data_IF_348368816618
#
_entry.id   IF_348368816618
#
_cell.length_a   1.000
_cell.length_b   1.000
_cell.length_c   1.000
_cell.angle_alpha   90.00
_cell.angle_beta   90.00
_cell.angle_gamma   90.00
#
_symmetry.space_group_name_H-M   'P 1'
#
loop_
_entity.id
_entity.type
_entity.pdbx_description
1 polymer ?
#
# COMPACT_ATOMS: atom_id res chain seq x y z
N UNK A 1 5.40 -32.55 -26.19
CA UNK A 1 3.61 -32.28 -26.16
C UNK A 1 3.51 -33.19 -24.81
N UNK A 2 3.30 -32.77 -23.88
CA UNK A 2 2.44 -32.81 -22.99
C UNK A 2 2.85 -32.09 -21.52
N UNK A 3 2.04 -30.79 -21.99
CA UNK A 3 0.53 -30.24 -20.99
C UNK A 3 1.14 -29.16 -20.09
N UNK A 4 1.60 -28.29 -20.66
CA UNK A 4 1.54 -26.86 -19.71
C UNK A 4 0.25 -26.10 -19.65
N UNK A 5 -0.48 -26.90 -18.63
CA UNK A 5 -1.85 -26.26 -18.03
C UNK A 5 -2.79 -26.22 -16.45
N UNK A 6 -1.93 -27.19 -15.99
CA UNK A 6 -3.32 -27.51 -14.98
C UNK A 6 -2.58 -27.34 -13.42
N UNK A 7 -2.04 -26.15 -13.12
CA UNK A 7 -1.64 -25.47 -11.77
C UNK A 7 -2.79 -24.54 -11.33
N UNK A 8 -3.74 -24.73 -10.38
CA UNK A 8 -4.87 -23.83 -9.87
C UNK A 8 -5.39 -22.84 -10.74
N UNK A 9 -6.62 -23.57 -11.59
CA UNK A 9 -7.15 -23.30 -12.26
C UNK A 9 -8.51 -23.45 -11.21
N UNK A 10 -8.63 -23.66 -9.77
CA UNK A 10 -9.56 -23.98 -8.80
C UNK A 10 -8.74 -22.86 -7.85
N UNK A 11 -9.94 -21.53 -7.86
CA UNK A 11 -10.74 -20.79 -6.81
C UNK A 11 -10.55 -19.11 -7.73
N UNK A 12 -12.16 -19.48 -8.58
CA UNK A 12 -12.49 -17.99 -9.24
C UNK A 12 -13.60 -17.52 -7.93
N UNK A 13 -12.77 -17.44 -6.97
CA UNK A 13 -13.90 -16.78 -6.15
C UNK A 13 -13.81 -15.29 -6.28
N UNK A 14 -14.67 -14.58 -6.46
CA UNK A 14 -14.69 -13.33 -6.72
C UNK A 14 -13.66 -12.28 -5.81
N UNK A 15 -11.83 -12.13 -6.65
CA UNK A 15 -11.07 -11.74 -5.91
C UNK A 15 -11.17 -9.96 -6.72
N UNK A 16 -10.80 -9.29 -5.74
CA UNK A 16 -10.97 -8.20 -5.82
C UNK A 16 -9.59 -7.60 -6.52
N UNK A 17 -8.39 -8.18 -6.71
CA UNK A 17 -6.79 -8.25 -7.47
C UNK A 17 -6.93 -9.29 -9.12
N UNK A 18 -8.61 -9.64 -9.08
CA UNK A 18 -8.33 -10.19 -10.21
C UNK A 18 -7.90 -9.45 -11.74
N UNK A 19 -7.19 -8.33 -11.68
CA UNK A 19 -7.27 -7.18 -12.99
C UNK A 19 -5.47 -7.11 -12.42
N UNK A 20 -5.08 -7.47 -11.43
CA UNK A 20 -3.59 -7.19 -11.11
C UNK A 20 -2.72 -7.63 -11.93
N UNK A 21 -1.62 -6.47 -12.73
CA UNK A 21 -0.69 -7.12 -13.41
C UNK A 21 -1.49 -6.30 -15.00
N UNK A 22 -2.62 -6.17 -15.32
CA UNK A 22 -3.72 -5.38 -16.18
C UNK A 22 -2.82 -3.96 -16.48
N UNK A 23 -2.75 -3.00 -15.33
CA UNK A 23 -2.07 -2.03 -15.16
C UNK A 23 -1.71 -1.48 -13.59
N UNK A 24 -1.17 -0.61 -14.00
CA UNK A 24 -0.14 -0.44 -12.76
C UNK A 24 -0.79 0.46 -11.21
N UNK A 25 -0.78 -0.01 -10.47
CA UNK A 25 -1.35 0.42 -8.73
C UNK A 25 -0.89 1.96 -8.54
N UNK A 26 -1.90 2.34 -8.78
CA UNK A 26 -2.68 3.90 -8.51
C UNK A 26 -2.33 4.29 -6.90
N UNK A 27 -1.62 4.30 -6.10
CA UNK A 27 -1.54 4.33 -5.00
C UNK A 27 -1.58 5.99 -4.34
N UNK A 28 -2.48 6.35 -3.32
CA UNK A 28 -2.47 7.67 -2.68
C UNK A 28 -1.89 7.52 -1.15
N UNK A 29 -1.17 8.03 -0.54
CA UNK A 29 -0.98 8.14 0.61
C UNK A 29 -1.56 9.58 1.82
N UNK A 30 -2.06 9.19 2.13
CA UNK A 30 -2.03 10.52 3.45
C UNK A 30 -2.54 10.04 4.89
N UNK A 31 -2.19 11.48 5.52
CA UNK A 31 -2.12 10.86 7.32
C UNK A 31 -3.66 11.22 7.63
N UNK A 32 -3.77 11.08 8.98
CA UNK A 32 -5.05 11.58 9.79
C UNK A 32 -5.12 13.24 9.48
N UNK A 33 -5.88 13.72 10.55
CA UNK A 33 -6.15 15.24 10.65
C UNK A 33 -5.15 15.88 11.61
N UNK A 34 -4.64 16.90 11.18
CA UNK A 34 -3.66 18.03 11.93
C UNK A 34 -2.78 16.83 11.47
N UNK A 35 -1.99 15.95 11.07
CA UNK A 35 -0.31 15.18 11.43
C UNK A 35 0.44 16.69 11.99
N UNK A 36 1.40 15.61 12.91
CA UNK A 36 2.53 16.24 13.10
C UNK A 36 3.52 16.55 11.94
N UNK A 37 4.30 17.36 12.12
CA UNK A 37 5.60 17.08 11.70
C UNK A 37 6.36 15.80 11.29
N UNK A 38 6.48 15.15 12.23
CA UNK A 38 7.76 13.86 11.68
C UNK A 38 6.08 12.76 10.99
N UNK A 39 5.32 12.77 11.29
CA UNK A 39 4.14 11.87 10.61
C UNK A 39 4.15 12.58 8.68
N UNK A 40 4.24 13.85 8.97
CA UNK A 40 4.21 14.29 7.85
C UNK A 40 5.71 14.12 7.05
N UNK A 41 6.63 13.84 7.63
CA UNK A 41 8.25 13.25 7.18
C UNK A 41 7.75 11.83 6.33
N UNK A 42 7.42 11.25 7.72
CA UNK A 42 7.32 9.44 7.56
C UNK A 42 6.23 9.39 6.14
N UNK A 43 5.02 10.24 5.97
CA UNK A 43 4.68 10.11 4.88
C UNK A 43 5.38 10.09 3.70
N UNK A 44 6.40 11.10 3.48
CA UNK A 44 7.36 10.90 2.18
C UNK A 44 8.30 10.04 2.12
N UNK A 45 8.94 9.01 3.45
CA UNK A 45 9.41 7.80 3.19
C UNK A 45 8.62 6.87 2.84
N UNK A 46 6.90 6.53 3.18
CA UNK A 46 6.42 5.68 2.86
C UNK A 46 6.12 5.83 1.18
N UNK A 47 5.86 7.24 0.67
CA UNK A 47 5.73 7.51 -0.72
C UNK A 47 6.91 6.80 -1.25
N UNK A 48 8.07 6.79 -0.85
CA UNK A 48 9.48 6.46 -1.19
C UNK A 48 9.40 4.63 -1.22
N UNK A 49 8.73 4.43 -0.90
CA UNK A 49 8.76 2.54 -0.73
C UNK A 49 7.35 2.42 -1.86
N UNK A 50 6.27 2.82 -1.69
CA UNK A 50 5.27 2.32 -3.23
C UNK A 50 5.66 2.92 -4.43
N UNK A 51 5.59 2.24 -5.00
CA UNK A 51 6.24 2.92 -6.96
C UNK A 51 5.00 3.70 -7.19
N UNK A 52 4.65 4.20 -7.97
CA UNK A 52 3.62 5.34 -8.54
C UNK A 52 2.47 6.38 -7.25
N UNK A 53 3.20 5.99 -6.41
CA UNK A 53 2.45 6.79 -4.94
C UNK A 53 2.74 8.33 -5.05
N UNK A 54 1.42 8.38 -4.76
CA UNK A 54 0.70 10.17 -4.89
C UNK A 54 0.49 10.24 -3.27
N UNK A 55 1.21 11.31 -2.91
CA UNK A 55 1.20 11.90 -1.31
C UNK A 55 -0.22 12.94 -1.77
N UNK A 56 -1.50 12.85 -1.04
CA UNK A 56 -2.40 13.89 -0.59
C UNK A 56 -2.05 14.50 0.98
N UNK A 57 -2.51 15.88 0.72
CA UNK A 57 -2.42 16.12 1.91
C UNK A 57 -3.71 16.45 2.58
N UNK A 58 -3.83 15.88 3.80
CA UNK A 58 -5.02 15.72 4.88
C UNK A 58 -6.23 16.76 4.63
N UNK A 59 -5.55 17.92 4.86
CA UNK A 59 -6.40 19.09 5.45
C UNK A 59 -7.66 19.07 6.09
N UNK A 60 -8.55 19.80 5.50
CA UNK A 60 -10.06 19.50 6.40
C UNK A 60 -10.82 18.40 5.56
N UNK A 61 -10.41 17.98 4.76
CA UNK A 61 -11.47 16.84 3.37
C UNK A 61 -11.71 15.89 4.96
N UNK A 62 -13.49 15.60 5.10
CA UNK A 62 -13.73 14.48 5.22
C UNK A 62 -13.12 12.78 4.73
N UNK A 63 -13.08 12.11 5.49
CA UNK A 63 -12.82 11.04 4.76
C UNK A 63 -13.40 10.20 3.81
N UNK A 64 -14.90 10.06 4.23
CA UNK A 64 -15.63 10.06 3.06
C UNK A 64 -15.34 10.79 1.40
N UNK A 65 -15.66 11.77 1.51
CA UNK A 65 -15.37 12.58 0.61
C UNK A 65 -13.69 12.36 -0.51
N UNK A 66 -12.56 11.79 0.35
CA UNK A 66 -11.52 11.74 -0.35
C UNK A 66 -11.51 10.55 -0.53
N UNK A 67 -12.47 9.28 0.21
CA UNK A 67 -12.27 7.95 -0.54
C UNK A 67 -13.04 8.07 -2.01
N UNK A 68 -14.01 8.99 -2.06
CA UNK A 68 -15.49 9.17 -3.41
C UNK A 68 -14.58 9.93 -4.37
N UNK A 69 -13.07 11.08 -3.92
CA UNK A 69 -12.26 11.64 -5.21
C UNK A 69 -11.24 10.56 -5.46
N UNK A 70 -10.67 9.68 -4.54
CA UNK A 70 -9.98 8.66 -4.51
C UNK A 70 -10.61 7.62 -5.84
N UNK A 71 -11.68 7.51 -5.65
CA UNK A 71 -12.47 6.39 -6.74
C UNK A 71 -12.86 7.44 -7.64
N UNK A 72 -13.08 8.16 -8.06
CA UNK A 72 -13.09 9.19 -9.37
C UNK A 72 -12.27 9.49 -10.29
N UNK A 73 -10.66 8.98 -9.58
CA UNK A 73 -9.80 9.43 -9.45
C UNK A 73 -9.10 8.20 -10.26
N UNK A 74 -9.89 6.73 -10.19
CA UNK A 74 -9.37 5.36 -10.43
C UNK A 74 -7.78 5.28 -9.57
N UNK A 75 -7.85 5.70 -8.10
CA UNK A 75 -6.90 5.43 -7.33
C UNK A 75 -7.46 3.37 -7.24
N UNK A 76 -6.18 2.80 -7.01
CA UNK A 76 -6.75 1.78 -6.47
C UNK A 76 -6.23 1.05 -5.06
N UNK A 77 -5.38 1.84 -4.59
CA UNK A 77 -5.48 1.47 -3.20
C UNK A 77 -5.01 3.26 -2.29
N UNK A 78 -6.15 2.95 -1.30
CA UNK A 78 -5.64 3.98 -0.37
C UNK A 78 -5.14 3.77 0.78
N UNK A 79 -3.69 4.72 1.41
CA UNK A 79 -3.24 4.40 2.38
C UNK A 79 -3.18 5.37 3.03
N UNK A 80 -3.53 5.25 4.73
CA UNK A 80 -4.05 6.06 6.13
C UNK A 80 -2.68 5.49 6.94
N UNK A 81 -1.78 6.92 6.87
CA UNK A 81 -0.65 6.64 8.28
C UNK A 81 -1.51 7.84 9.43
N UNK A 82 -1.17 6.94 10.62
CA UNK A 82 -1.53 7.55 11.96
C UNK A 82 -0.60 7.31 12.50
N UNK A 83 -0.18 8.62 13.48
CA UNK A 83 0.80 8.45 14.74
C UNK A 83 0.34 8.88 16.29
N UNK A 84 0.73 8.71 16.88
CA UNK A 84 0.54 8.92 18.37
C UNK A 84 1.49 9.82 18.92
N UNK A 85 1.76 11.26 19.54
CA UNK A 85 2.72 11.77 19.70
C UNK A 85 3.60 12.15 19.12
N UNK A 86 3.17 12.12 17.87
CA UNK A 86 4.64 12.36 16.90
C UNK A 86 5.54 10.95 16.20
N UNK A 87 5.15 9.77 16.72
CA UNK A 87 5.55 8.53 16.75
C UNK A 87 4.44 7.72 15.97
N UNK A 88 4.22 7.38 14.33
CA UNK A 88 4.03 6.26 13.14
C UNK A 88 3.32 5.32 13.75
N UNK A 89 2.21 5.14 14.56
CA UNK A 89 1.97 3.95 15.20
C UNK A 89 0.62 2.96 14.50
N UNK A 90 -0.02 3.80 13.31
CA UNK A 90 -1.02 2.54 12.57
C UNK A 90 -0.84 2.75 11.08
N UNK A 91 -0.79 1.78 10.47
CA UNK A 91 -0.91 2.00 8.78
C UNK A 91 -2.52 1.41 8.46
N UNK A 92 -2.94 1.93 7.77
CA UNK A 92 -4.32 1.23 7.03
C UNK A 92 -4.26 1.26 5.88
N UNK A 93 -4.75 0.11 5.05
CA UNK A 93 -4.72 0.12 3.61
C UNK A 93 -5.81 -0.14 2.73
N UNK A 94 -6.39 0.39 2.14
CA UNK A 94 -7.79 0.09 1.43
C UNK A 94 -7.49 0.16 0.06
N UNK A 95 -8.31 -1.27 -0.26
CA UNK A 95 -8.36 -1.36 -1.79
C UNK A 95 -10.02 -1.26 -2.57
N UNK A 96 -9.56 0.20 -3.11
CA UNK A 96 -10.89 0.75 -4.01
C UNK A 96 -10.94 0.05 -5.32
N UNK A 97 -12.51 0.13 -5.56
CA UNK A 97 -13.35 1.07 -4.86
C UNK A 97 -14.33 0.03 -3.67
N UNK A 98 -14.13 -1.73 -4.10
CA UNK A 98 -14.78 -2.33 -3.27
C UNK A 98 -13.97 -3.57 -2.17
N UNK A 99 -12.41 -2.72 -2.26
CA UNK A 99 -11.47 -3.80 -2.04
C UNK A 99 -11.38 -4.25 -0.52
N UNK A 100 -10.55 -4.97 -0.01
CA UNK A 100 -10.28 -5.18 1.26
C UNK A 100 -9.52 -4.04 2.59
N UNK A 101 -10.28 -3.78 3.12
CA UNK A 101 -9.00 -3.09 4.15
C UNK A 101 -8.44 -3.46 5.18
N UNK A 102 -7.31 -3.73 5.71
CA UNK A 102 -6.25 -3.59 6.34
C UNK A 102 -5.69 -2.61 7.62
N UNK A 103 -5.98 -3.32 8.65
CA UNK A 103 -5.55 -2.35 9.54
C UNK A 103 -4.01 -3.01 10.49
N UNK A 104 -3.25 -2.14 9.73
CA UNK A 104 -1.33 -2.59 10.46
C UNK A 104 -0.94 -1.86 11.78
N UNK A 105 -0.92 -2.22 12.70
CA UNK A 105 -0.19 -1.59 14.34
C UNK A 105 1.38 -1.58 14.03
N UNK A 106 2.00 -0.21 14.00
CA UNK A 106 3.13 -0.44 13.85
C UNK A 106 4.24 -0.22 15.29
N UNK A 107 5.16 -0.99 15.21
CA UNK A 107 5.71 -0.77 16.01
C UNK A 107 7.59 -0.58 16.02
N UNK A 108 8.16 -0.06 16.73
CA UNK A 108 9.45 -0.13 16.81
C UNK A 108 9.85 0.37 15.43
N UNK A 109 9.11 1.82 14.87
CA UNK A 109 9.62 2.83 13.55
C UNK A 109 10.41 3.45 14.25
N UNK A 110 11.51 3.03 13.15
CA UNK A 110 12.58 4.06 12.67
C UNK A 110 12.61 5.04 11.43
N UNK A 111 12.88 5.89 11.69
CA UNK A 111 12.29 6.70 10.38
C UNK A 111 13.41 7.03 9.72
N UNK A 112 13.81 7.14 8.38
CA UNK A 112 14.99 7.43 7.47
C UNK A 112 15.34 8.54 7.75
N UNK A 113 14.66 9.57 7.97
CA UNK A 113 15.00 11.32 8.71
C UNK A 113 15.86 10.95 10.11
N UNK A 114 15.48 10.27 10.55
CA UNK A 114 16.26 10.21 11.68
C UNK A 114 17.71 9.82 11.95
N UNK A 115 18.34 8.97 10.66
CA UNK A 115 19.69 9.04 10.17
C UNK A 115 20.37 9.85 9.35
N UNK A 116 21.41 10.19 9.94
CA UNK A 116 22.30 11.23 9.26
C UNK A 116 23.15 10.97 7.94
N UNK A 117 23.55 11.83 7.10
CA UNK A 117 24.22 11.44 5.99
C UNK A 117 23.21 10.54 5.02
N UNK A 118 22.21 10.50 4.57
CA UNK A 118 21.63 9.69 4.09
C UNK A 118 21.46 10.54 2.51
N UNK A 119 21.89 9.25 1.61
CA UNK A 119 21.58 9.49 -0.09
C UNK A 119 20.07 9.59 -0.41
N UNK A 120 19.96 10.05 -1.96
CA UNK A 120 18.50 9.43 -2.61
C UNK A 120 18.37 8.38 -2.35
N UNK A 121 16.90 7.96 -2.45
CA UNK A 121 16.36 6.80 -2.80
C UNK A 121 16.25 6.18 -4.24
N UNK A 122 16.55 5.13 -4.62
CA UNK A 122 16.31 4.41 -5.49
C UNK A 122 14.64 4.52 -5.84
N UNK A 123 14.14 5.04 -7.25
CA UNK A 123 12.61 4.64 -7.38
C UNK A 123 12.47 3.33 -8.15
N UNK A 124 13.38 2.57 -8.52
CA UNK A 124 13.27 1.71 -9.73
C UNK A 124 12.38 0.75 -9.00
N UNK A 125 11.46 -0.15 -9.51
CA UNK A 125 10.65 -0.96 -9.11
C UNK A 125 11.72 -2.14 -8.34
N UNK A 126 10.51 -2.56 -7.08
CA UNK A 126 11.59 -3.31 -5.95
C UNK A 126 11.50 -4.78 -6.34
N UNK A 127 11.90 -5.67 -5.97
CA UNK A 127 11.87 -7.37 -6.01
C UNK A 127 11.21 -7.31 -4.34
N UNK A 128 9.95 -8.00 -4.69
CA UNK A 128 9.25 -8.53 -3.10
C UNK A 128 9.63 -9.90 -3.02
N UNK A 129 9.89 -10.13 -1.33
CA UNK A 129 10.26 -11.31 -0.61
C UNK A 129 9.10 -11.47 0.33
N UNK A 130 8.62 -12.47 0.53
CA UNK A 130 7.24 -12.63 1.78
C UNK A 130 7.51 -13.96 2.13
N UNK A 131 7.89 -14.09 3.28
CA UNK A 131 8.54 -15.15 4.02
C UNK A 131 7.72 -15.84 5.11
N UNK A 132 7.15 -16.97 5.17
CA UNK A 132 5.98 -17.95 6.15
C UNK A 132 5.21 -17.26 5.94
N UNK A 133 4.54 -16.79 5.34
CA UNK A 133 2.84 -16.29 5.04
C UNK A 133 2.46 -17.63 4.42
N UNK A 134 2.07 -18.79 5.55
CA UNK A 134 1.36 -20.21 4.64
C UNK A 134 -0.13 -20.54 4.92
N UNK A 135 -0.33 -20.26 6.43
CA UNK A 135 -1.86 -20.37 6.38
C UNK A 135 -2.89 -19.43 5.00
N UNK A 136 -3.83 -20.03 4.85
CA UNK A 136 -4.97 -19.22 4.10
C UNK A 136 -4.96 -17.51 4.42
N UNK A 137 -5.23 -16.92 5.42
CA UNK A 137 -5.14 -15.57 6.37
C UNK A 137 -3.85 -15.06 5.92
N UNK A 138 -2.70 -15.74 6.32
CA UNK A 138 -1.29 -15.18 5.08
C UNK A 138 -1.51 -14.49 4.23
N UNK A 139 -2.02 -15.79 3.31
CA UNK A 139 -1.62 -15.55 2.02
C UNK A 139 -2.59 -14.27 1.81
N UNK A 140 -3.61 -14.12 2.07
CA UNK A 140 -4.67 -13.24 1.82
C UNK A 140 -3.82 -11.54 2.07
N UNK A 141 -3.21 -11.58 3.54
CA UNK A 141 -2.73 -10.57 3.81
C UNK A 141 -1.41 -10.39 2.68
N UNK A 142 -0.55 -11.16 2.27
CA UNK A 142 0.36 -11.06 1.34
C UNK A 142 -0.18 -10.94 0.25
N UNK A 143 -1.35 -10.50 -0.07
CA UNK A 143 -2.14 -10.55 -1.37
C UNK A 143 -2.22 -9.14 -1.92
N UNK A 144 -2.91 -8.24 -0.19
CA UNK A 144 -2.99 -6.93 -0.01
C UNK A 144 -1.78 -6.44 -0.37
N UNK A 145 -0.56 -6.72 0.22
CA UNK A 145 0.76 -6.22 0.47
C UNK A 145 1.40 -6.45 -1.22
N UNK A 146 1.55 -7.67 -1.62
CA UNK A 146 2.14 -7.33 -2.86
C UNK A 146 1.29 -6.55 -4.29
N UNK A 147 0.15 -6.50 -4.38
CA UNK A 147 -0.13 -5.98 -5.30
C UNK A 147 -0.57 -4.15 -5.13
N UNK A 148 0.23 -3.68 -4.04
CA UNK A 148 0.36 -2.17 -3.41
C UNK A 148 1.79 -1.72 -4.71
N UNK A 149 2.35 -2.83 -5.66
CA UNK A 149 3.79 -2.78 -6.54
C UNK A 149 3.28 -3.16 -7.49
N UNK A 150 3.93 -2.36 -8.58
CA UNK A 150 3.51 -3.28 -9.98
C UNK A 150 3.92 -4.53 -10.08
N UNK A 151 2.95 -5.00 -11.05
CA UNK A 151 3.47 -6.83 -11.75
C UNK A 151 4.36 -6.39 -12.58
N UNK A 152 6.12 -7.32 -12.71
CA UNK A 152 7.15 -7.32 -13.41
C UNK A 152 6.03 -7.70 -14.57
N UNK A 153 6.33 -7.23 -16.09
CA UNK A 153 5.66 -7.42 -17.51
C UNK A 153 7.22 -8.31 -17.55
N UNK A 154 6.73 -9.72 -18.12
CA UNK A 154 7.42 -10.75 -18.50
C UNK A 154 8.47 -9.69 -20.16
#
# INVERSE_FOLDING_TARGET
>A
TYDDSRWDKKDEIDNEYRYAGAEDPKIVVTTSRNPSSRLKMFVKEIRLVFPNCQKINRGQAVLKELVISCISANVTDLVLLHETRGVPDCLVISHLPYGPTAFFTLFNVVMRHDIPEIGTMSEAFPHLVFHNFTKPLGKRVMNILKHLFPVPKD
#
